data_IF_702711430962
#
_entry.id   IF_702711430962
#
_cell.length_a   1.000
_cell.length_b   1.000
_cell.length_c   1.000
_cell.angle_alpha   90.00
_cell.angle_beta   90.00
_cell.angle_gamma   90.00
#
_symmetry.space_group_name_H-M   'P 1'
#
loop_
_entity.id
_entity.type
_entity.pdbx_description
1 polymer ?
#
# COMPACT_ATOMS: atom_id res chain seq x y z
N UNK A 1 6.27 -18.97 14.10
CA UNK A 1 6.43 -18.13 13.94
C UNK A 1 5.84 -16.76 14.01
N UNK A 2 6.54 -16.00 14.67
CA UNK A 2 6.14 -14.70 15.11
C UNK A 2 5.70 -13.76 14.23
N UNK A 3 6.11 -13.58 13.03
CA UNK A 3 5.53 -13.08 11.70
C UNK A 3 4.23 -13.45 11.25
N UNK A 4 4.06 -14.41 11.42
CA UNK A 4 2.99 -15.54 10.91
C UNK A 4 1.46 -14.73 11.77
N UNK A 5 1.65 -14.94 13.05
CA UNK A 5 1.20 -14.59 14.13
C UNK A 5 0.38 -12.99 14.35
N UNK A 6 1.08 -12.10 13.91
CA UNK A 6 1.15 -10.96 13.32
C UNK A 6 0.23 -10.59 12.29
N UNK A 7 0.59 -11.50 11.09
CA UNK A 7 -0.09 -10.94 9.75
C UNK A 7 -1.98 -11.91 10.24
N UNK A 8 -1.86 -13.13 10.81
CA UNK A 8 -3.24 -13.73 11.05
C UNK A 8 -4.31 -12.79 11.94
N UNK A 9 -3.07 -11.73 12.54
CA UNK A 9 -4.09 -10.62 13.52
C UNK A 9 -4.95 -9.96 12.62
N UNK A 10 -3.58 -9.48 11.74
CA UNK A 10 -3.95 -8.34 10.74
C UNK A 10 -5.42 -9.33 9.58
N UNK A 11 -5.15 -10.11 9.36
CA UNK A 11 -6.28 -10.78 8.72
C UNK A 11 -7.67 -10.92 9.08
N UNK A 12 -7.83 -11.77 10.44
CA UNK A 12 -8.55 -11.81 11.38
C UNK A 12 -9.58 -10.45 12.00
N UNK A 13 -8.84 -9.35 11.87
CA UNK A 13 -9.54 -8.50 11.60
C UNK A 13 -10.33 -7.50 10.66
N UNK A 14 -9.32 -7.54 9.89
CA UNK A 14 -9.71 -7.27 8.26
C UNK A 14 -10.99 -8.25 8.04
N UNK A 15 -11.44 -9.66 8.71
CA UNK A 15 -12.37 -10.31 8.13
C UNK A 15 -13.66 -9.54 8.72
N UNK A 16 -13.35 -9.15 9.89
CA UNK A 16 -14.11 -8.85 10.89
C UNK A 16 -14.52 -7.38 10.22
N UNK A 17 -14.03 -6.27 9.74
CA UNK A 17 -14.81 -5.64 9.39
C UNK A 17 -15.27 -5.63 7.94
N UNK A 18 -14.83 -6.60 7.41
CA UNK A 18 -15.48 -6.55 6.23
C UNK A 18 -16.66 -7.58 6.21
N UNK A 19 -17.15 -8.43 7.63
CA UNK A 19 -18.33 -9.29 7.90
C UNK A 19 -19.49 -8.26 8.19
N UNK A 20 -18.87 -6.82 8.47
CA UNK A 20 -19.54 -5.28 9.65
C UNK A 20 -19.74 -4.86 8.20
N UNK A 21 -19.52 -5.18 6.75
CA UNK A 21 -19.74 -4.49 5.98
C UNK A 21 -19.07 -3.15 5.64
N UNK A 22 -18.12 -2.95 6.31
CA UNK A 22 -17.85 -1.73 6.32
C UNK A 22 -17.50 -1.30 4.40
N UNK A 23 -17.23 0.27 4.48
CA UNK A 23 -17.11 0.88 2.88
C UNK A 23 -15.71 0.94 3.50
N UNK A 24 -14.38 0.16 3.61
CA UNK A 24 -12.67 0.27 3.13
C UNK A 24 -12.50 -0.16 1.99
N UNK A 25 -11.41 0.34 2.19
CA UNK A 25 -10.10 -0.28 0.92
C UNK A 25 -9.27 0.05 1.08
N UNK A 26 -8.42 -2.07 1.25
CA UNK A 26 -7.12 -2.26 1.85
C UNK A 26 -5.93 -1.85 0.90
N UNK A 27 -4.70 -0.92 1.05
CA UNK A 27 -3.85 -0.10 0.82
C UNK A 27 -2.72 -1.01 0.76
N UNK A 28 -1.62 -0.59 0.59
CA UNK A 28 -0.05 -0.58 1.58
C UNK A 28 0.36 -2.03 0.93
N UNK A 29 1.04 -2.65 2.09
CA UNK A 29 1.28 -3.94 1.89
C UNK A 29 0.40 -5.02 1.75
N UNK A 30 -0.60 -4.86 2.49
CA UNK A 30 -1.46 -6.19 1.96
C UNK A 30 -2.06 -6.19 0.56
N UNK A 31 -2.30 -5.14 0.13
CA UNK A 31 -3.13 -4.45 -1.09
C UNK A 31 -2.32 -5.25 -2.54
N UNK A 32 -0.84 -5.03 -2.35
CA UNK A 32 0.42 -5.83 -2.70
C UNK A 32 0.49 -7.40 -2.63
N UNK A 33 0.29 -7.92 -1.43
CA UNK A 33 0.24 -9.84 -1.39
C UNK A 33 -1.13 -10.20 -2.12
N UNK A 34 -1.85 -9.05 -2.21
CA UNK A 34 -3.37 -9.21 -2.92
C UNK A 34 -3.29 -9.68 -4.62
N UNK A 35 -2.39 -9.01 -4.94
CA UNK A 35 -2.24 -9.12 -6.35
C UNK A 35 -0.66 -9.11 -7.31
N UNK A 36 -0.28 -9.99 -6.32
CA UNK A 36 1.36 -10.19 -6.06
C UNK A 36 1.92 -11.22 -5.43
N UNK A 37 2.98 -11.67 -5.23
CA UNK A 37 3.38 -12.72 -4.35
C UNK A 37 3.36 -12.30 -2.75
N UNK A 38 2.98 -13.16 -2.16
CA UNK A 38 2.56 -13.21 -0.74
C UNK A 38 4.28 -12.28 -0.01
N UNK A 39 4.53 -11.18 0.84
CA UNK A 39 5.36 -10.22 1.81
C UNK A 39 4.55 -10.75 2.51
N UNK A 40 5.10 -10.76 4.40
CA UNK A 40 4.79 -10.19 5.70
C UNK A 40 4.67 -8.67 5.52
N UNK A 41 4.13 -8.16 6.02
CA UNK A 41 3.50 -6.77 6.44
C UNK A 41 3.66 -6.67 7.97
N UNK A 42 3.70 -5.47 8.65
CA UNK A 42 3.56 -4.93 10.01
C UNK A 42 2.19 -4.20 10.50
N UNK A 43 1.94 -3.29 9.13
CA UNK A 43 1.32 -2.57 9.37
C UNK A 43 -0.14 -2.55 8.29
N UNK A 44 -1.37 -2.63 8.61
CA UNK A 44 -2.64 -2.54 7.86
C UNK A 44 -2.83 -1.32 7.26
N UNK A 45 -2.51 -0.86 6.12
CA UNK A 45 -2.91 0.60 5.96
C UNK A 45 -4.46 0.68 5.11
N UNK A 46 -5.06 1.55 5.54
CA UNK A 46 -6.75 1.64 5.15
C UNK A 46 -7.35 2.50 5.18
N UNK A 47 -7.30 2.96 3.25
CA UNK A 47 -8.19 4.35 3.15
C UNK A 47 -9.80 3.85 3.31
N UNK A 48 -10.22 5.39 4.51
CA UNK A 48 -11.67 4.89 4.81
C UNK A 48 -12.79 6.08 4.91
N UNK A 49 -13.78 6.33 4.11
CA UNK A 49 -14.60 7.17 4.33
C UNK A 49 -15.17 8.04 5.63
N UNK A 50 -14.92 9.84 5.75
CA UNK A 50 -15.05 9.87 6.97
C UNK A 50 -16.51 9.49 8.10
N UNK A 51 -17.52 9.12 7.61
CA UNK A 51 -18.49 8.48 7.80
C UNK A 51 -18.35 7.15 8.62
N UNK A 52 -17.51 6.38 8.25
CA UNK A 52 -17.06 4.81 8.66
C UNK A 52 -15.95 4.87 9.83
N UNK A 53 -15.86 6.04 9.96
CA UNK A 53 -14.48 5.93 11.18
C UNK A 53 -14.60 5.29 12.02
N UNK A 54 -15.72 6.48 12.59
CA UNK A 54 -16.21 5.71 14.11
C UNK A 54 -16.94 4.77 14.31
N UNK A 55 -17.55 3.93 13.07
CA UNK A 55 -18.02 2.71 12.98
C UNK A 55 -16.12 1.77 13.48
N UNK A 56 -15.76 2.30 12.27
CA UNK A 56 -14.17 1.61 12.74
C UNK A 56 -13.16 1.40 13.68
N UNK A 57 -13.63 2.19 14.55
CA UNK A 57 -12.77 2.73 15.34
C UNK A 57 -13.41 1.91 16.76
N UNK A 58 -14.76 1.68 16.80
CA UNK A 58 -15.22 0.75 17.57
C UNK A 58 -15.05 -0.62 17.28
N UNK A 59 -14.87 -0.86 16.69
CA UNK A 59 -14.26 -2.55 15.96
C UNK A 59 -12.95 -3.09 16.42
N UNK A 60 -12.18 -1.75 16.11
CA UNK A 60 -10.51 -1.96 16.54
C UNK A 60 -10.30 -1.73 18.26
N UNK A 61 -11.38 -0.92 18.67
CA UNK A 61 -11.42 -0.91 20.47
C UNK A 61 -11.81 -1.81 20.90
N UNK A 62 -13.23 -3.00 20.56
CA UNK A 62 -13.36 -3.85 20.56
C UNK A 62 -12.67 -5.15 20.49
N UNK A 63 -10.88 -4.80 19.61
CA UNK A 63 -10.27 -5.67 19.17
C UNK A 63 -9.15 -5.29 19.61
N UNK A 64 -9.25 -4.73 20.46
CA UNK A 64 -7.80 -4.52 21.36
C UNK A 64 -6.75 -3.39 20.97
N UNK A 65 -7.35 -2.94 20.22
CA UNK A 65 -6.64 -2.03 19.17
C UNK A 65 -6.67 -0.12 20.33
N UNK A 66 -5.76 -0.29 20.82
CA UNK A 66 -5.07 1.32 20.93
C UNK A 66 -4.87 2.57 19.91
N UNK A 67 -5.33 3.48 19.91
CA UNK A 67 -5.31 4.90 18.96
C UNK A 67 -4.03 5.13 19.84
N UNK A 68 -3.10 5.41 19.07
CA UNK A 68 -1.76 5.98 19.57
C UNK A 68 -0.87 7.27 18.66
N UNK A 69 -1.71 7.34 17.45
CA UNK A 69 -1.28 8.36 16.54
C UNK A 69 -2.45 9.07 15.99
N UNK A 70 -2.83 10.21 16.32
CA UNK A 70 -3.65 11.48 15.16
C UNK A 70 -2.89 12.78 14.32
N UNK A 71 -3.35 12.53 13.12
CA UNK A 71 -2.92 13.96 12.44
C UNK A 71 -4.04 14.21 11.76
N UNK A 72 -3.90 15.50 11.85
CA UNK A 72 -5.36 16.16 10.25
C UNK A 72 -4.78 17.50 10.02
N UNK A 73 -5.40 17.81 8.84
CA UNK A 73 -4.93 19.01 8.35
C UNK A 73 -4.19 19.13 7.49
N UNK A 74 -3.28 18.10 7.17
CA UNK A 74 -2.34 17.77 5.98
C UNK A 74 -2.62 17.66 4.77
N UNK A 75 -3.80 17.97 4.47
CA UNK A 75 -4.45 17.98 3.02
C UNK A 75 -5.45 18.63 2.77
N UNK A 76 -5.45 20.08 2.71
CA UNK A 76 -5.97 21.03 2.46
C UNK A 76 -7.55 21.22 1.88
N UNK A 77 -7.46 20.16 0.80
CA UNK A 77 -8.31 19.80 -0.35
C UNK A 77 -8.85 18.76 -0.30
N UNK A 78 -8.88 18.00 0.57
CA UNK A 78 -10.23 16.68 1.48
C UNK A 78 -10.61 16.52 2.75
N UNK A 79 -9.71 17.46 3.07
CA UNK A 79 -9.39 17.71 4.78
C UNK A 79 -9.06 15.87 5.41
N UNK A 80 -7.96 15.52 4.70
CA UNK A 80 -7.40 14.21 5.21
C UNK A 80 -7.17 14.14 6.54
N UNK A 81 -7.28 12.78 7.30
CA UNK A 81 -6.86 12.74 8.53
C UNK A 81 -6.50 11.62 8.68
N UNK A 82 -5.57 11.26 9.12
CA UNK A 82 -4.69 9.75 9.43
C UNK A 82 -4.82 9.75 11.15
N UNK A 83 -5.24 8.34 11.50
CA UNK A 83 -5.29 7.56 12.73
C UNK A 83 -4.71 6.21 12.64
N UNK A 84 -4.04 6.32 14.12
CA UNK A 84 -3.40 4.79 13.84
C UNK A 84 -3.25 4.03 15.30
N UNK A 85 -4.12 2.94 14.94
CA UNK A 85 -4.10 1.94 15.85
C UNK A 85 -3.28 0.90 15.94
N UNK A 86 -2.78 0.54 17.45
CA UNK A 86 -1.53 -0.36 17.42
C UNK A 86 -1.88 -1.44 18.41
N UNK A 87 -1.51 -2.89 18.27
CA UNK A 87 -2.25 -3.65 19.10
C UNK A 87 -0.71 -4.45 19.31
N UNK A 88 -0.31 -5.31 20.92
CA UNK A 88 0.58 -6.15 20.59
C UNK A 88 0.54 -7.50 20.44
N UNK A 89 1.20 -8.34 19.94
CA UNK A 89 0.82 -9.32 18.94
C UNK A 89 1.85 -10.38 19.57
N UNK A 90 2.26 -11.02 20.82
CA UNK A 90 3.00 -11.87 21.16
C UNK A 90 4.57 -10.57 21.03
N UNK A 91 4.82 -9.57 22.05
CA UNK A 91 5.55 -8.86 21.81
C UNK A 91 6.15 -7.92 20.79
N UNK A 92 5.45 -8.20 19.87
CA UNK A 92 5.78 -7.72 18.51
C UNK A 92 4.14 -6.67 18.17
N UNK A 93 4.28 -5.01 17.59
CA UNK A 93 3.62 -4.43 17.37
C UNK A 93 2.56 -4.63 15.82
N UNK A 94 1.53 -4.55 15.85
CA UNK A 94 0.83 -4.75 14.70
C UNK A 94 -0.21 -3.37 14.67
N UNK A 95 -0.60 -2.36 13.55
CA UNK A 95 -0.99 -1.29 13.32
C UNK A 95 -1.93 -1.93 12.06
N UNK A 96 -2.90 -0.49 12.72
CA UNK A 96 -3.67 -0.03 11.31
C UNK A 96 -3.71 0.79 11.48
N UNK A 97 -3.50 1.80 10.26
CA UNK A 97 -3.04 2.66 9.91
C UNK A 97 -4.45 3.21 8.73
N UNK A 98 -5.60 4.41 9.15
CA UNK A 98 -6.69 4.95 8.36
C UNK A 98 -6.30 5.80 8.11
N UNK A 99 -6.12 5.78 6.61
CA UNK A 99 -6.50 7.11 5.81
C UNK A 99 -7.81 8.00 5.44
N UNK A 100 -8.04 8.45 6.37
CA UNK A 100 -9.26 9.29 6.57
C UNK A 100 -9.78 9.80 5.46
N UNK A 101 -10.56 9.83 4.45
CA UNK A 101 -11.06 10.37 3.52
C UNK A 101 -10.38 10.82 2.17
N UNK A 102 -8.81 10.76 2.39
CA UNK A 102 -7.84 10.76 1.33
C UNK A 102 -6.93 10.26 1.84
N UNK A 103 -6.01 9.49 0.78
CA UNK A 103 -4.45 9.51 0.78
C UNK A 103 -4.08 10.36 0.16
N UNK A 104 -2.88 10.31 1.17
CA UNK A 104 -1.96 11.61 0.89
C UNK A 104 -0.55 11.13 1.04
N UNK A 105 0.51 11.51 -0.21
CA UNK A 105 1.75 11.45 -0.06
C UNK A 105 2.15 12.85 0.20
N UNK A 106 2.77 13.17 1.13
CA UNK A 106 3.45 14.06 1.66
C UNK A 106 5.17 14.50 0.86
N UNK A 107 5.83 13.54 0.41
CA UNK A 107 6.72 13.95 -0.40
C UNK A 107 6.25 14.39 -1.83
N UNK A 108 5.60 14.47 -2.29
CA UNK A 108 4.98 14.69 -3.69
C UNK A 108 3.84 15.56 -3.63
N UNK A 109 3.14 15.46 -2.31
CA UNK A 109 1.89 16.44 -2.16
C UNK A 109 0.55 15.97 -3.04
N UNK A 110 0.94 14.43 -3.34
CA UNK A 110 -0.23 13.76 -4.10
C UNK A 110 -1.08 13.62 -3.34
N UNK A 111 -2.76 13.59 -3.89
CA UNK A 111 -3.87 13.24 -3.24
C UNK A 111 -5.28 12.56 -3.58
N UNK A 112 -5.22 11.39 -3.37
CA UNK A 112 -6.54 10.73 -3.71
C UNK A 112 -7.63 10.91 -2.44
N UNK A 113 -8.74 11.20 -3.10
CA UNK A 113 -10.02 11.34 -2.14
C UNK A 113 -10.68 9.66 -2.38
N UNK A 114 -11.20 9.15 -1.32
CA UNK A 114 -11.77 7.79 -0.82
C UNK A 114 -12.49 7.32 -2.36
N UNK A 115 -13.41 8.24 -3.16
CA UNK A 115 -13.95 7.72 -4.18
C UNK A 115 -13.00 7.67 -5.50
N UNK A 116 -12.52 8.63 -5.19
CA UNK A 116 -11.10 8.09 -6.49
C UNK A 116 -10.67 6.60 -6.09
N UNK A 117 -9.74 6.37 -5.44
CA UNK A 117 -9.55 5.06 -5.07
C UNK A 117 -10.47 4.05 -4.67
N UNK A 118 -11.79 4.56 -4.13
CA UNK A 118 -13.11 2.99 -4.16
C UNK A 118 -13.22 2.89 -5.94
N UNK A 119 -12.80 3.92 -6.96
CA UNK A 119 -13.43 3.94 -8.23
C UNK A 119 -12.58 2.97 -9.10
N UNK A 120 -11.38 3.09 -8.63
CA UNK A 120 -10.28 2.09 -9.32
C UNK A 120 -9.76 1.22 -8.41
N UNK A 121 -10.65 0.70 -7.49
CA UNK A 121 -10.47 -0.54 -6.39
C UNK A 121 -11.07 -1.92 -7.33
N UNK A 122 -10.67 -3.19 -6.90
CA UNK A 122 -11.45 -4.61 -7.05
C UNK A 122 -11.49 -5.06 -5.70
N UNK A 123 -11.78 -5.64 -5.74
CA UNK A 123 -12.08 -7.08 -5.15
C UNK A 123 -11.26 -8.07 -5.28
N UNK A 124 -9.94 -8.60 -4.01
CA UNK A 124 -9.18 -9.59 -4.37
C UNK A 124 -9.04 -10.28 -2.92
N UNK A 125 -8.36 -11.37 -3.09
CA UNK A 125 -8.16 -12.49 -2.12
C UNK A 125 -6.85 -11.72 -1.67
N UNK A 126 -6.85 -11.66 -0.47
CA UNK A 126 -5.35 -11.15 0.32
C UNK A 126 -5.83 -12.39 1.44
N UNK A 127 -4.27 -13.33 0.64
CA UNK A 127 -3.80 -14.21 1.44
C UNK A 127 -2.65 -14.33 2.17
N UNK A 128 -2.88 -14.72 3.61
CA UNK A 128 -1.96 -15.17 4.29
C UNK A 128 -0.82 -16.54 4.25
N UNK A 129 0.00 -16.29 5.65
CA UNK A 129 0.46 -18.22 4.98
C UNK A 129 -1.23 -19.14 5.90
N UNK A 130 -1.76 -18.81 6.70
CA UNK A 130 -2.91 -19.29 7.54
C UNK A 130 -4.12 -19.08 7.17
N UNK A 131 -4.54 -18.19 7.04
CA UNK A 131 -5.67 -17.35 6.72
C UNK A 131 -6.01 -16.51 5.49
N UNK A 132 -6.58 -15.89 5.01
CA UNK A 132 -7.08 -15.05 3.98
C UNK A 132 -8.48 -14.54 4.33
N UNK A 133 -8.40 -13.17 3.45
CA UNK A 133 -9.81 -12.31 3.75
C UNK A 133 -9.78 -11.73 2.42
N UNK A 134 -11.44 -11.87 1.94
CA UNK A 134 -11.27 -11.02 0.41
C UNK A 134 -11.84 -9.38 0.66
N UNK A 135 -11.07 -8.71 0.23
CA UNK A 135 -11.15 -6.93 0.54
C UNK A 135 -11.15 -6.50 -0.59
N UNK A 136 -12.02 -5.19 -0.50
CA UNK A 136 -11.36 -4.23 -1.79
C UNK A 136 -9.82 -3.79 -1.90
N UNK A 137 -9.23 -3.75 -2.99
CA UNK A 137 -7.98 -2.83 -2.86
C UNK A 137 -8.00 -2.47 -4.07
N UNK A 138 -6.98 -1.10 -4.17
CA UNK A 138 -6.64 -0.68 -5.51
C UNK A 138 -6.44 -1.72 -6.70
N UNK A 139 -6.79 -1.51 -7.95
CA UNK A 139 -6.31 -1.39 -8.87
C UNK A 139 -4.69 -1.71 -9.49
N UNK A 140 -4.00 -2.77 -9.91
CA UNK A 140 -2.48 -2.61 -9.51
C UNK A 140 -2.47 -1.66 -10.08
N UNK A 141 -2.47 -0.74 -10.68
CA UNK A 141 -1.98 0.52 -12.01
C UNK A 141 -2.03 1.64 -10.72
N UNK A 142 -3.09 1.75 -9.83
CA UNK A 142 -3.34 2.58 -9.09
C UNK A 142 -2.52 2.23 -7.92
N UNK A 143 -2.28 1.27 -7.27
CA UNK A 143 -1.32 0.72 -6.46
C UNK A 143 0.43 1.03 -6.55
N UNK A 144 0.63 0.88 -8.21
CA UNK A 144 2.00 1.09 -8.13
C UNK A 144 2.15 2.85 -8.26
N UNK A 145 1.11 3.52 -9.02
CA UNK A 145 0.79 4.81 -8.72
C UNK A 145 1.54 5.32 -7.25
N UNK A 146 0.72 5.11 -6.30
CA UNK A 146 1.12 5.00 -4.55
C UNK A 146 2.70 5.01 -4.43
N UNK A 147 3.08 4.08 -4.56
CA UNK A 147 4.30 3.10 -4.32
C UNK A 147 5.31 4.56 -5.19
N UNK A 148 5.40 4.83 -6.23
CA UNK A 148 6.36 5.59 -7.19
C UNK A 148 6.24 7.03 -5.95
N UNK A 149 4.70 7.65 -6.15
CA UNK A 149 4.84 8.88 -4.64
C UNK A 149 5.74 8.80 -3.37
N UNK A 150 5.63 7.87 -2.77
CA UNK A 150 6.61 7.23 -1.93
C UNK A 150 7.68 6.47 -1.97
N UNK A 151 8.14 5.87 -2.89
CA UNK A 151 9.34 5.47 -3.36
C UNK A 151 10.31 5.00 -2.03
N UNK A 152 10.05 4.30 -1.09
CA UNK A 152 10.49 3.98 0.00
C UNK A 152 10.88 2.72 -0.51
N UNK A 153 12.22 1.99 -0.10
CA UNK A 153 12.89 1.10 -0.37
C UNK A 153 11.53 -0.34 -0.36
N UNK A 154 11.23 -0.86 0.36
CA UNK A 154 9.91 -1.33 0.32
C UNK A 154 8.97 -1.29 -0.97
N UNK A 155 8.59 0.09 -1.18
CA UNK A 155 7.72 0.15 -2.56
C UNK A 155 8.19 0.29 -3.70
N UNK A 156 9.52 0.33 -3.94
CA UNK A 156 10.25 -0.24 -4.89
C UNK A 156 10.67 -1.75 -5.33
N UNK A 157 10.55 -2.18 -4.50
CA UNK A 157 10.13 -3.86 -4.59
C UNK A 157 9.05 -4.21 -4.77
N UNK A 158 8.16 -3.72 -4.30
CA UNK A 158 6.72 -3.80 -4.94
C UNK A 158 6.35 -3.45 -5.77
N UNK A 159 6.61 -2.58 -6.76
CA UNK A 159 6.58 -2.26 -7.83
C UNK A 159 7.35 -2.91 -9.08
N UNK A 160 8.78 -3.75 -8.37
CA UNK A 160 9.00 -4.60 -9.00
C UNK A 160 7.80 -5.68 -9.50
N UNK A 161 7.81 -5.86 -8.58
CA UNK A 161 6.65 -7.18 -7.87
C UNK A 161 5.08 -7.09 -8.76
N UNK A 162 4.49 -5.79 -8.67
CA UNK A 162 3.20 -5.16 -9.49
C UNK A 162 3.28 -5.73 -10.59
N UNK A 163 4.54 -4.95 -11.32
CA UNK A 163 4.80 -4.52 -13.02
C UNK A 163 4.08 -5.68 -14.16
N UNK A 164 4.29 -6.86 -13.52
CA UNK A 164 3.88 -7.87 -14.92
C UNK A 164 2.28 -7.46 -14.96
N UNK A 165 1.75 -7.15 -16.59
CA UNK A 165 0.44 -7.00 -16.97
C UNK A 165 -0.29 -5.80 -16.26
N UNK A 166 0.77 -4.87 -16.05
CA UNK A 166 0.08 -3.42 -15.63
C UNK A 166 0.55 -2.18 -16.56
N UNK A 167 -0.84 -1.98 -17.28
CA UNK A 167 -1.35 -0.94 -17.61
C UNK A 167 -0.46 0.47 -17.72
N UNK A 168 1.02 0.64 -18.46
CA UNK A 168 1.36 1.89 -18.28
C UNK A 168 0.52 3.37 -18.28
N UNK A 169 -0.06 3.29 -19.54
CA UNK A 169 -1.01 4.47 -19.77
C UNK A 169 -1.62 4.80 -18.41
N UNK A 170 -2.48 4.07 -18.05
CA UNK A 170 -3.35 3.85 -16.39
C UNK A 170 -2.20 4.15 -15.07
N UNK A 171 -1.29 3.83 -15.35
CA UNK A 171 -0.57 4.19 -13.89
C UNK A 171 0.05 5.59 -14.26
N UNK A 172 0.57 6.21 -15.36
CA UNK A 172 0.41 7.19 -15.59
C UNK A 172 -0.51 8.60 -15.05
N UNK A 173 -1.77 8.44 -15.57
CA UNK A 173 -2.83 8.62 -15.61
C UNK A 173 -2.98 8.95 -14.07
N UNK A 174 -2.75 7.55 -13.11
CA UNK A 174 -2.90 7.87 -11.92
C UNK A 174 -1.80 8.69 -11.00
N UNK A 175 -0.30 8.54 -11.63
CA UNK A 175 0.78 9.25 -10.80
C UNK A 175 0.74 10.50 -11.20
N UNK A 176 0.18 11.49 -12.21
CA UNK A 176 -0.07 12.70 -12.70
C UNK A 176 -0.83 13.61 -11.81
N UNK A 177 -0.30 13.31 -10.58
CA UNK A 177 -0.91 14.22 -9.22
C UNK A 177 -0.09 14.62 -8.42
N UNK A 178 -0.34 15.91 -7.23
CA UNK A 178 0.53 16.53 -6.85
C UNK A 178 1.54 17.37 -7.74
N UNK A 179 3.18 17.77 -7.11
CA UNK A 179 4.11 18.15 -7.46
C UNK A 179 4.51 17.68 -8.61
N UNK A 180 5.01 18.38 -10.14
CA UNK A 180 5.45 17.42 -10.78
C UNK A 180 7.18 17.40 -10.75
N UNK A 181 7.51 18.09 -10.07
CA UNK A 181 9.53 18.10 -10.03
C UNK A 181 9.33 17.37 -8.61
N UNK A 182 8.62 16.70 -7.55
CA UNK A 182 8.83 16.18 -6.80
C UNK A 182 8.58 14.74 -6.93
N UNK A 183 7.82 14.63 -7.55
CA UNK A 183 7.34 13.66 -8.78
C UNK A 183 8.47 12.85 -9.77
N UNK A 184 9.31 13.61 -10.21
CA UNK A 184 10.37 13.28 -11.30
C UNK A 184 11.84 13.00 -10.32
N UNK A 185 11.90 13.94 -9.15
CA UNK A 185 12.99 13.10 -8.22
C UNK A 185 12.73 12.01 -7.37
N UNK A 186 11.08 11.60 -7.34
CA UNK A 186 10.67 9.95 -7.23
C UNK A 186 11.34 9.28 -7.65
N UNK A 187 10.70 9.46 -9.12
CA UNK A 187 11.14 8.70 -9.88
C UNK A 187 12.57 8.38 -10.69
N UNK A 188 13.35 9.34 -10.33
CA UNK A 188 14.88 9.34 -11.16
C UNK A 188 15.27 8.07 -9.42
N UNK A 189 15.23 8.23 -8.50
CA UNK A 189 15.48 8.05 -7.08
C UNK A 189 14.99 6.41 -7.34
N UNK A 190 14.15 5.76 -7.82
CA UNK A 190 13.84 4.34 -8.55
C UNK A 190 14.65 3.95 -9.08
N UNK A 191 14.51 4.49 -10.26
CA UNK A 191 15.91 4.14 -11.38
C UNK A 191 17.23 3.98 -10.80
N UNK A 192 17.78 4.28 -9.94
CA UNK A 192 18.89 4.63 -9.40
C UNK A 192 18.91 3.44 -8.28
N UNK A 193 18.02 3.14 -7.75
CA UNK A 193 17.79 2.42 -6.94
C UNK A 193 17.58 0.61 -7.47
N UNK A 194 17.17 0.80 -8.54
CA UNK A 194 17.00 -0.11 -9.34
C UNK A 194 18.35 -0.99 -10.37
N UNK A 195 19.63 -0.14 -10.22
CA UNK A 195 20.58 -0.66 -10.38
C UNK A 195 21.35 -1.05 -9.81
N UNK A 196 20.91 -0.87 -7.94
CA UNK A 196 21.73 -1.76 -7.01
C UNK A 196 21.39 -3.05 -7.25
N UNK A 197 22.85 -3.71 -7.40
CA UNK A 197 22.99 -5.29 -7.51
C UNK A 197 22.59 -5.88 -5.61
N UNK A 198 22.26 -4.88 -4.75
CA UNK A 198 21.79 -5.63 -3.81
C UNK A 198 20.14 -5.52 -3.88
N UNK A 199 19.48 -5.08 -4.86
CA UNK A 199 18.26 -5.14 -4.87
C UNK A 199 17.75 -6.67 -4.96
N UNK A 200 18.67 -7.36 -5.92
CA UNK A 200 18.26 -9.13 -5.93
C UNK A 200 18.21 -9.53 -4.99
N UNK A 201 19.21 -9.86 -3.93
CA UNK A 201 18.65 -10.66 -2.88
C UNK A 201 17.65 -9.92 -1.71
N UNK A 202 17.39 -8.92 -2.18
CA UNK A 202 16.54 -8.01 -1.16
C UNK A 202 15.14 -8.46 -1.57
N UNK A 203 14.76 -8.04 -2.85
CA UNK A 203 13.27 -9.02 -3.75
C UNK A 203 12.87 -10.83 -3.44
N UNK A 204 14.36 -11.49 -2.99
CA UNK A 204 14.40 -12.93 -2.91
C UNK A 204 14.13 -13.05 -1.44
N UNK A 205 14.80 -12.47 -0.52
CA UNK A 205 14.15 -12.34 0.75
C UNK A 205 13.11 -12.12 1.00
N UNK A 206 12.25 -10.57 0.77
CA UNK A 206 11.45 -10.06 0.99
C UNK A 206 9.57 -10.84 0.91
N UNK A 207 10.25 -11.42 -0.66
CA UNK A 207 9.21 -12.29 -1.26
C UNK A 207 9.33 -13.84 -1.23
N UNK A 208 10.53 -14.10 -0.79
CA UNK A 208 10.75 -15.65 -1.21
C UNK A 208 10.91 -16.53 -2.04
N UNK A 209 11.80 -15.77 -3.03
CA UNK A 209 11.96 -15.80 -4.84
C UNK A 209 12.76 -16.84 -4.71
N UNK A 210 12.70 -18.00 -5.41
CA UNK A 210 13.23 -19.21 -5.69
C UNK A 210 14.33 -18.67 -6.77
N UNK A 211 13.78 -17.87 -7.65
CA UNK A 211 14.09 -17.51 -9.74
C UNK A 211 14.69 -16.18 -9.40
N UNK A 212 15.29 -16.19 -10.49
CA UNK A 212 15.81 -14.76 -11.25
C UNK A 212 15.10 -13.72 -11.38
N UNK A 213 15.12 -12.88 -10.56
CA UNK A 213 14.60 -11.29 -10.60
C UNK A 213 15.36 -10.24 -11.61
N UNK A 214 16.45 -10.54 -11.91
CA UNK A 214 17.09 -9.40 -12.89
C UNK A 214 16.19 -8.72 -14.19
N UNK A 215 15.68 -9.85 -14.90
CA UNK A 215 15.04 -9.45 -16.02
C UNK A 215 13.88 -8.63 -15.76
N UNK A 216 12.91 -8.93 -14.38
CA UNK A 216 11.83 -7.75 -14.10
C UNK A 216 12.44 -6.65 -13.27
N UNK A 217 13.79 -6.26 -12.85
CA UNK A 217 14.15 -5.39 -12.60
C UNK A 217 14.62 -4.47 -13.67
N UNK A 218 15.27 -5.26 -14.31
CA UNK A 218 15.39 -4.16 -15.92
C UNK A 218 14.13 -3.54 -16.36
N UNK A 219 13.07 -4.71 -16.64
CA UNK A 219 12.43 -4.11 -16.89
C UNK A 219 10.73 -3.44 -16.95
N UNK A 220 11.41 -3.01 -15.33
CA UNK A 220 10.82 -2.07 -14.53
C UNK A 220 11.31 -0.71 -14.41
N UNK A 221 13.14 -0.87 -14.73
CA UNK A 221 13.83 0.41 -14.48
C UNK A 221 13.35 1.26 -16.10
N UNK A 222 13.64 0.51 -17.01
CA UNK A 222 12.71 0.81 -18.34
C UNK A 222 11.63 1.57 -18.52
N UNK A 223 10.22 0.64 -17.51
CA UNK A 223 8.84 1.62 -17.55
C UNK A 223 9.28 2.29 -16.92
N UNK A 224 10.27 3.05 -15.71
CA UNK A 224 10.39 4.02 -15.07
C UNK A 224 10.90 5.15 -15.64
N UNK A 225 11.93 4.64 -16.70
CA UNK A 225 12.36 5.87 -17.99
C UNK A 225 11.52 6.29 -18.59
N UNK A 226 10.50 5.57 -18.85
CA UNK A 226 9.92 5.74 -19.86
C UNK A 226 8.37 6.81 -19.21
N UNK A 227 8.43 6.50 -18.33
CA UNK A 227 7.75 7.65 -17.55
C UNK A 227 8.23 8.91 -17.27
N UNK A 228 9.55 8.95 -16.97
CA UNK A 228 10.00 9.53 -16.73
C UNK A 228 9.96 10.66 -17.63
N UNK A 229 10.05 10.61 -18.76
CA UNK A 229 9.69 11.30 -20.19
C UNK A 229 8.65 11.66 -20.52
N UNK A 230 7.46 11.28 -19.67
CA UNK A 230 6.38 11.38 -20.38
C UNK A 230 5.75 12.28 -19.26
N UNK A 231 6.35 12.27 -18.66
CA UNK A 231 5.86 13.92 -17.32
C UNK A 231 6.72 14.76 -17.19
#
# INVERSE_FOLDING_TARGET
MEFVKRENEILRVLKRLTEEKMDLIVVGGYAVSGLAKHRFSADCDIVVPKRELKRLEKVLEKEEFEKHVRRTGFDEMYAGEFVSYRKEVNGLPVTFDLLVGSLVCRATGAAWSFDYVKKSSIEANIAGIETSVICRIPEKELLIAFKIHSARRADIRDIVMLREDANLEKVLKHTRKGREEALKEQIQGIIEALKDPKLVDSLKGVFALSIDVKKQIENTRKKMETMLKAI
#
